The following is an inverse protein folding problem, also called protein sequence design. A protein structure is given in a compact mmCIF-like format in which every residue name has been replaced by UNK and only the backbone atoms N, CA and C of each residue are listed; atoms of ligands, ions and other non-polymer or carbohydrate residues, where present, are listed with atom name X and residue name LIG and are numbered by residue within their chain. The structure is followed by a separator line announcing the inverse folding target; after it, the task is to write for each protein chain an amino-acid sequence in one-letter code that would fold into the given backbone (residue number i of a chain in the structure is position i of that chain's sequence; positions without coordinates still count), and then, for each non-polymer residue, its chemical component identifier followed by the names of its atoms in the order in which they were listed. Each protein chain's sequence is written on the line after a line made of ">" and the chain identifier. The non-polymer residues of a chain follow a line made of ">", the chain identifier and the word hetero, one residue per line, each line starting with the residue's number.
data_IF_565650645024
#
_entry.id   IF_565650645024
#
_cell.length_a   1.000
_cell.length_b   1.000
_cell.length_c   1.000
_cell.angle_alpha   90.00
_cell.angle_beta   90.00
_cell.angle_gamma   90.00
#
_symmetry.space_group_name_H-M   'P 1'
#
loop_
_entity.id
_entity.type
_entity.pdbx_description
1 polymer ?
#
# COMPACT_ATOMS: atom_id res chain seq x y z
N UNK A 1 12.72 3.83 -2.51
CA UNK A 1 11.83 3.41 -1.32
C UNK A 1 11.07 1.75 -1.98
N UNK A 2 10.98 1.38 -0.17
CA UNK A 2 10.32 -0.33 -0.20
C UNK A 2 9.02 0.22 -1.14
N UNK A 3 8.84 -1.12 -1.85
CA UNK A 3 7.74 -2.13 -2.23
C UNK A 3 7.43 -3.45 -2.17
N UNK A 4 6.07 -3.66 -1.81
CA UNK A 4 5.71 -5.17 -1.51
C UNK A 4 5.61 -5.80 -2.60
N UNK A 5 6.18 -7.06 -3.20
CA UNK A 5 6.19 -7.80 -4.17
C UNK A 5 4.86 -8.59 -4.42
N UNK A 6 4.15 -8.87 -3.39
CA UNK A 6 3.50 -9.93 -3.29
C UNK A 6 2.79 -10.44 -1.54
N UNK A 7 1.72 -11.24 -1.71
CA UNK A 7 0.84 -11.47 -0.28
C UNK A 7 1.84 -12.35 0.61
N UNK A 8 3.10 -12.73 0.26
CA UNK A 8 3.85 -13.88 1.23
C UNK A 8 5.14 -12.53 1.84
N UNK A 9 5.39 -11.45 1.06
CA UNK A 9 6.58 -10.86 1.55
C UNK A 9 5.56 -9.72 2.48
N UNK A 10 4.15 -9.02 1.85
CA UNK A 10 3.22 -8.50 3.08
C UNK A 10 3.17 -9.01 4.52
N UNK A 11 2.61 -10.32 4.66
CA UNK A 11 2.78 -11.23 5.77
C UNK A 11 4.28 -11.14 6.49
N UNK A 12 5.36 -11.38 5.93
CA UNK A 12 6.11 -11.00 6.79
C UNK A 12 6.16 -9.86 7.07
N UNK A 13 6.42 -8.81 6.89
CA UNK A 13 6.17 -7.66 6.95
C UNK A 13 5.33 -7.41 7.88
N UNK A 14 4.04 -7.61 8.10
CA UNK A 14 3.21 -7.95 9.27
C UNK A 14 3.68 -8.17 10.25
N UNK A 15 3.93 -9.47 10.29
CA UNK A 15 4.80 -10.30 11.61
C UNK A 15 5.82 -9.44 12.44
N UNK A 16 6.47 -9.03 11.24
CA UNK A 16 7.70 -8.19 11.80
C UNK A 16 7.25 -6.84 12.83
N UNK A 17 5.90 -6.25 12.28
CA UNK A 17 5.92 -5.18 12.78
C UNK A 17 4.78 -5.56 14.28
N UNK A 18 4.42 -6.70 14.41
CA UNK A 18 3.74 -7.18 15.07
C UNK A 18 4.80 -7.13 16.64
N UNK A 19 5.52 -7.88 15.97
CA UNK A 19 6.67 -8.39 16.78
C UNK A 19 7.45 -6.84 17.77
N UNK A 20 7.21 -6.32 16.62
CA UNK A 20 8.10 -4.98 17.02
C UNK A 20 7.30 -3.57 18.02
N UNK A 21 6.10 -4.36 18.05
CA UNK A 21 4.87 -3.91 18.93
C UNK A 21 4.63 -2.17 18.94
N UNK A 22 4.76 -2.63 17.53
CA UNK A 22 4.67 -0.98 17.32
C UNK A 22 3.03 0.25 17.39
N UNK A 23 3.17 1.21 17.92
CA UNK A 23 2.19 1.83 18.66
C UNK A 23 1.05 1.95 17.26
N UNK A 24 -0.40 1.26 17.65
CA UNK A 24 -1.79 1.33 16.61
C UNK A 24 -2.48 2.66 17.00
N UNK A 25 -3.22 3.20 16.04
CA UNK A 25 -2.61 3.13 14.29
C UNK A 25 -1.65 3.90 13.99
N UNK A 26 -0.98 3.20 13.10
CA UNK A 26 0.42 4.05 11.98
C UNK A 26 0.36 4.16 10.87
N UNK A 27 1.46 4.76 10.14
CA UNK A 27 1.21 4.42 8.68
C UNK A 27 3.06 4.31 8.24
N UNK A 28 3.25 3.25 7.56
CA UNK A 28 4.54 3.04 7.06
C UNK A 28 4.24 3.52 5.72
N UNK A 29 5.63 4.75 5.31
CA UNK A 29 5.96 4.95 4.01
C UNK A 29 6.48 4.30 3.14
N UNK A 30 5.91 4.08 1.92
CA UNK A 30 6.25 2.58 1.18
C UNK A 30 6.89 3.53 -0.28
N UNK A 31 6.99 3.16 -1.40
CA UNK A 31 6.96 3.44 -2.76
C UNK A 31 5.64 3.47 -3.17
N UNK A 32 4.76 3.52 -2.93
CA UNK A 32 3.59 3.52 -3.69
C UNK A 32 2.51 4.71 -4.22
N UNK A 33 2.62 5.57 -5.20
CA UNK A 33 2.66 6.49 -5.58
C UNK A 33 1.65 6.38 -7.26
N UNK A 34 0.47 7.34 -7.04
CA UNK A 34 0.04 7.81 -8.22
C UNK A 34 0.66 9.44 -8.51
N UNK A 35 1.55 9.01 -9.79
CA UNK A 35 1.82 10.09 -10.42
C UNK A 35 1.12 11.17 -10.94
N UNK A 36 0.98 12.54 -11.19
CA UNK A 36 0.15 13.43 -11.52
C UNK A 36 -0.23 12.74 -13.31
N UNK A 37 -1.16 13.21 -13.57
CA UNK A 37 -1.80 12.60 -14.81
C UNK A 37 -1.78 11.15 -15.02
N UNK A 38 -1.66 10.29 -13.93
CA UNK A 38 -2.39 8.92 -13.32
C UNK A 38 -3.47 9.25 -12.80
N UNK A 39 -4.90 8.57 -13.49
CA UNK A 39 -5.65 8.54 -13.36
C UNK A 39 -6.40 7.54 -12.03
N UNK A 40 -7.29 7.74 -11.15
CA UNK A 40 -7.86 6.69 -10.41
C UNK A 40 -8.58 5.71 -11.12
N UNK A 41 -8.35 4.52 -10.78
CA UNK A 41 -9.15 3.55 -11.61
C UNK A 41 -9.88 2.27 -10.65
N UNK A 42 -10.61 2.76 -9.84
CA UNK A 42 -11.29 1.99 -8.60
C UNK A 42 -11.38 0.62 -9.34
N UNK A 43 -11.12 0.21 -10.23
CA UNK A 43 -11.23 -1.18 -11.20
C UNK A 43 -10.62 -2.03 -10.48
N UNK A 44 -9.02 -1.46 -10.49
CA UNK A 44 -7.57 -1.97 -10.35
C UNK A 44 -7.27 -2.09 -9.14
N UNK A 45 -6.40 -3.29 -8.83
CA UNK A 45 -6.09 -3.47 -7.19
C UNK A 45 -5.53 -2.13 -6.58
N UNK A 46 -4.76 -1.75 -7.20
CA UNK A 46 -3.46 -0.41 -6.54
C UNK A 46 -4.73 1.22 -6.97
N UNK A 47 -5.76 0.99 -7.62
CA UNK A 47 -6.17 2.31 -8.03
C UNK A 47 -5.91 3.11 -8.64
N UNK A 48 -4.89 2.57 -9.39
CA UNK A 48 -3.97 4.15 -10.44
C UNK A 48 -2.99 4.18 -9.93
N UNK A 49 -2.35 3.12 -8.34
CA UNK A 49 -0.98 3.94 -7.69
C UNK A 49 -0.10 2.82 -8.53
N UNK A 50 1.15 3.11 -8.43
CA UNK A 50 2.21 1.58 -8.92
C UNK A 50 3.33 2.23 -7.95
N UNK A 51 4.23 1.16 -7.77
CA UNK A 51 5.23 1.09 -7.14
C UNK A 51 6.70 1.59 -7.60
N UNK A 52 7.14 2.60 -6.72
CA UNK A 52 8.31 3.49 -7.17
C UNK A 52 9.39 2.40 -6.95
N UNK A 53 10.52 2.25 -8.41
CA UNK A 53 11.35 1.66 -8.23
C UNK A 53 12.84 2.35 -7.97
N UNK A 54 13.37 1.70 -6.85
CA UNK A 54 14.77 2.45 -6.32
C UNK A 54 15.85 1.58 -6.58
N UNK A 55 17.16 1.88 -6.97
CA UNK A 55 18.41 0.90 -7.54
C UNK A 55 18.17 0.40 -8.63
N UNK A 56 18.08 -0.11 -9.50
CA UNK A 56 18.03 -0.54 -11.17
C UNK A 56 16.82 -1.81 -10.76
N UNK A 57 16.31 -2.66 -10.11
CA UNK A 57 15.45 -3.25 -9.78
C UNK A 57 13.98 -2.75 -10.18
N UNK A 58 13.43 -3.61 -10.86
CA UNK A 58 12.24 -3.41 -11.88
C UNK A 58 11.40 -4.19 -10.56
N UNK A 59 10.19 -2.70 -10.20
CA UNK A 59 9.64 -3.02 -9.37
C UNK A 59 8.36 -3.78 -9.98
N UNK A 60 7.03 -4.54 -9.58
CA UNK A 60 5.93 -5.43 -10.10
C UNK A 60 5.25 -4.28 -10.78
N UNK A 61 5.23 -4.57 -11.76
CA UNK A 61 5.08 -4.43 -13.05
C UNK A 61 2.89 -4.89 -12.97
N UNK A 62 2.64 -5.90 -12.35
CA UNK A 62 1.91 -6.18 -12.08
C UNK A 62 1.39 -6.24 -10.51
N UNK A 63 0.29 -6.49 -9.96
CA UNK A 63 0.16 -6.17 -8.70
C UNK A 63 -1.06 -7.17 -8.28
N UNK A 64 -0.52 -8.67 -7.56
CA UNK A 64 -2.17 -8.96 -6.84
C UNK A 64 -3.38 -8.68 -6.26
N UNK A 65 -4.50 -9.02 -6.89
CA UNK A 65 -5.72 -8.45 -6.04
C UNK A 65 -5.71 -8.56 -4.90
N UNK A 66 -5.05 -9.70 -4.46
CA UNK A 66 -5.16 -9.36 -2.96
C UNK A 66 -4.14 -8.56 -2.15
N UNK A 67 -3.56 -8.00 -2.93
CA UNK A 67 -2.81 -6.51 -2.31
C UNK A 67 -3.64 -5.48 -2.25
N UNK A 68 -4.95 -5.39 -2.92
CA UNK A 68 -5.41 -4.07 -3.45
C UNK A 68 -6.85 -3.52 -2.36
N UNK A 69 -6.18 -3.48 -0.96
CA UNK A 69 -6.80 -3.43 0.04
C UNK A 69 -6.63 -2.47 0.68
N UNK A 70 -7.75 -1.31 0.23
CA UNK A 70 -7.39 0.51 0.82
C UNK A 70 -8.71 0.16 2.03
N UNK A 71 -7.91 1.07 3.06
CA UNK A 71 -8.69 1.42 4.30
C UNK A 71 -9.80 2.77 3.72
N UNK A 72 -9.76 3.90 3.54
CA UNK A 72 -10.18 4.99 2.61
C UNK A 72 -9.74 4.03 1.40
N UNK A 73 -11.14 4.55 0.55
CA UNK A 73 -10.69 4.24 -0.84
C UNK A 73 -10.28 5.75 -1.62
N UNK A 74 -9.11 5.96 -2.42
CA UNK A 74 -8.28 6.61 -2.56
C UNK A 74 -9.19 7.82 -3.26
N UNK A 75 -9.36 9.08 -3.35
CA UNK A 75 -9.87 10.64 -3.64
C UNK A 75 -9.86 9.73 -5.57
N UNK A 76 -10.69 9.96 -6.21
CA UNK A 76 -10.77 10.02 -7.51
C UNK A 76 -9.88 11.62 -7.86
N UNK A 77 -8.80 11.35 -8.72
CA UNK A 77 -8.07 11.94 -9.34
C UNK A 77 -7.54 11.84 -10.51
N UNK A 78 -6.62 12.60 -11.83
CA UNK A 78 -6.13 12.28 -12.14
C UNK A 78 -4.98 13.48 -12.52
N UNK A 79 -4.83 14.73 -11.82
CA UNK A 79 -4.70 16.03 -11.88
C UNK A 79 -3.39 16.25 -10.97
N UNK A 80 -3.46 15.51 -9.36
CA UNK A 80 -2.44 15.61 -8.60
C UNK A 80 -1.33 14.21 -7.92
N UNK A 81 -0.40 14.47 -8.25
CA UNK A 81 0.29 13.13 -7.17
C UNK A 81 0.23 13.04 -6.28
N UNK A 82 0.13 11.94 -5.59
CA UNK A 82 -0.68 10.75 -4.40
C UNK A 82 0.78 9.79 -4.15
N UNK A 83 0.87 9.59 -2.83
CA UNK A 83 1.89 8.80 -2.17
C UNK A 83 0.55 7.95 -1.24
N UNK A 84 0.92 6.69 -1.00
CA UNK A 84 -0.02 6.09 -0.38
C UNK A 84 1.14 5.44 0.60
N UNK A 85 0.67 5.33 1.91
CA UNK A 85 1.49 3.99 3.10
C UNK A 85 0.75 3.16 3.87
N UNK A 86 1.49 2.06 3.81
CA UNK A 86 1.11 0.65 4.61
C UNK A 86 0.22 1.52 6.13
N UNK A 87 -0.86 1.45 6.45
CA UNK A 87 -1.83 1.52 7.72
C UNK A 87 -1.99 0.25 8.71
N UNK A 88 -1.58 0.22 9.63
CA UNK A 88 -1.61 -0.56 10.36
C UNK A 88 -2.46 -0.17 11.51
N UNK A 89 -4.39 -0.35 11.33
CA UNK A 89 -5.26 -0.23 12.72
C UNK A 89 -4.90 -0.72 13.67
N UNK A 90 -5.58 -0.63 14.61
CA UNK A 90 -5.50 -0.81 16.32
C UNK A 90 -6.28 -2.24 16.33
N UNK A 91 -6.31 -3.57 17.48
CA UNK A 91 -6.37 -4.58 16.98
C UNK A 91 -7.80 -4.98 17.15
N UNK A 92 -7.84 -4.81 15.77
CA UNK A 92 -9.70 -5.23 15.95
C UNK A 92 -10.11 -6.68 16.08
N UNK A 93 -10.91 -7.46 17.33
CA UNK A 93 -11.56 -8.62 17.03
C UNK A 93 -11.47 -9.62 15.65
N UNK A 94 -11.40 -8.93 14.40
CA UNK A 94 -12.50 -9.57 13.20
C UNK A 94 -11.75 -8.95 11.74
N UNK A 95 -10.68 -9.47 11.37
CA UNK A 95 -9.51 -9.57 10.16
C UNK A 95 -8.00 -8.99 10.30
N UNK A 96 -7.53 -8.91 9.14
CA UNK A 96 -6.64 -8.17 9.09
C UNK A 96 -6.36 -6.96 9.64
N UNK A 97 -5.50 -5.98 10.29
CA UNK A 97 -5.74 -5.27 10.42
C UNK A 97 -4.92 -3.92 9.84
N UNK A 98 -4.83 -3.91 8.36
CA UNK A 98 -4.24 -3.08 7.78
C UNK A 98 -4.85 -2.81 6.26
N UNK A 99 -4.18 -1.83 6.17
CA UNK A 99 -4.66 -1.64 4.20
C UNK A 99 -3.78 0.01 4.26
N UNK A 100 -3.69 -0.06 2.41
CA UNK A 100 -3.76 1.25 1.78
C UNK A 100 -4.03 2.45 2.42
N UNK A 101 -3.26 3.51 3.02
CA UNK A 101 -3.97 4.90 2.91
C UNK A 101 -3.53 6.27 1.95
N UNK A 102 -4.23 6.78 1.29
CA UNK A 102 -3.21 7.97 0.60
C UNK A 102 -3.37 9.17 1.70
#
# INVERSE_FOLDING_TARGET
>A
LAWVSGEPELRLLLGLLAEATVPTPTVFWVGLKRNASACTHLEQPLRGFSWEGVGGGMAPQEVPAALGRWLPEPRPSCLTARCAGLHLAGNTRDGPNWGWKE
#
